data_IF_636443460029
#
_entry.id   IF_636443460029
#
_cell.length_a   1.000
_cell.length_b   1.000
_cell.length_c   1.000
_cell.angle_alpha   90.00
_cell.angle_beta   90.00
_cell.angle_gamma   90.00
#
_symmetry.space_group_name_H-M   'P 1'
#
loop_
_entity.id
_entity.type
_entity.pdbx_description
1 polymer ?
#
# COMPACT_ATOMS: atom_id res chain seq x y z
N UNK A 1 -1.10 -0.60 -14.54
CA UNK A 1 -1.21 0.14 -15.85
C UNK A 1 -0.42 1.60 -14.94
N UNK A 2 1.31 1.52 -14.64
CA UNK A 2 1.99 2.19 -14.34
C UNK A 2 3.41 1.99 -15.03
N UNK A 3 3.34 2.66 -16.10
CA UNK A 3 5.33 2.25 -16.83
C UNK A 3 5.32 3.23 -17.84
N UNK A 4 5.03 4.73 -17.74
CA UNK A 4 4.97 6.09 -18.80
C UNK A 4 5.72 7.40 -18.37
N UNK A 5 6.31 7.08 -17.00
CA UNK A 5 7.03 8.32 -16.92
C UNK A 5 8.69 8.48 -16.21
N UNK A 6 9.20 7.71 -17.55
CA UNK A 6 10.78 8.10 -17.02
C UNK A 6 11.92 7.36 -18.60
N UNK A 7 11.99 8.73 -19.11
CA UNK A 7 13.07 8.77 -19.87
C UNK A 7 13.88 9.28 -19.32
N UNK A 8 15.18 9.33 -18.88
CA UNK A 8 16.78 10.36 -18.81
C UNK A 8 16.79 10.22 -17.10
N UNK A 9 17.91 9.76 -16.64
CA UNK A 9 19.48 9.52 -17.08
C UNK A 9 20.56 8.54 -16.65
N UNK A 10 21.43 8.24 -17.49
CA UNK A 10 22.63 7.41 -16.76
C UNK A 10 23.21 7.71 -15.69
N UNK A 11 23.19 8.19 -14.86
CA UNK A 11 24.60 8.21 -13.76
C UNK A 11 24.10 7.10 -12.46
N UNK A 12 25.08 6.35 -12.25
CA UNK A 12 25.25 5.05 -11.01
C UNK A 12 24.52 5.69 -9.77
N UNK A 13 24.68 7.13 -9.52
CA UNK A 13 24.43 7.55 -7.84
C UNK A 13 22.71 7.81 -7.78
N UNK A 14 22.41 8.15 -9.44
CA UNK A 14 20.63 8.61 -9.17
C UNK A 14 19.69 6.97 -9.29
N UNK A 15 20.49 5.84 -9.63
CA UNK A 15 19.77 4.31 -9.25
C UNK A 15 19.17 4.09 -7.80
N UNK A 16 19.53 4.59 -6.98
CA UNK A 16 19.32 4.62 -5.36
C UNK A 16 18.15 5.91 -5.65
N UNK A 17 17.93 6.72 -5.96
CA UNK A 17 16.40 7.38 -5.57
C UNK A 17 15.28 6.64 -6.26
N UNK A 18 15.73 5.68 -7.07
CA UNK A 18 14.37 5.06 -7.72
C UNK A 18 13.76 3.97 -6.31
N UNK A 19 12.50 3.57 -6.84
CA UNK A 19 11.48 2.71 -5.90
C UNK A 19 12.50 1.45 -5.42
N UNK A 20 11.25 0.37 -5.16
CA UNK A 20 12.33 -0.57 -4.31
C UNK A 20 12.42 -0.31 -2.55
N UNK A 21 13.31 -1.89 -2.24
CA UNK A 21 13.08 -1.66 -0.45
C UNK A 21 13.70 -0.76 0.16
N UNK A 22 12.98 -0.48 1.50
CA UNK A 22 13.35 0.77 2.27
C UNK A 22 13.51 -0.07 3.43
N UNK A 23 12.79 -0.92 3.98
CA UNK A 23 12.98 -1.72 5.13
C UNK A 23 13.20 -3.25 4.93
N UNK A 24 14.46 -3.78 6.19
CA UNK A 24 13.76 -5.13 6.54
C UNK A 24 14.01 -5.10 7.99
N UNK A 25 12.59 -5.94 8.38
CA UNK A 25 13.17 -6.52 9.56
C UNK A 25 13.22 -8.10 9.51
N UNK A 26 13.62 -8.97 10.79
CA UNK A 26 13.75 -10.20 10.55
C UNK A 26 13.24 -10.54 11.96
N UNK A 27 12.49 -11.53 12.71
CA UNK A 27 11.97 -12.12 13.61
C UNK A 27 11.62 -13.64 13.78
N UNK A 28 12.26 -13.99 14.90
CA UNK A 28 12.07 -15.37 14.72
C UNK A 28 10.54 -15.91 16.01
N UNK A 29 9.66 -16.28 15.57
CA UNK A 29 8.49 -17.04 15.89
C UNK A 29 8.90 -18.84 15.84
N UNK A 30 8.49 -19.31 17.18
CA UNK A 30 8.42 -20.55 17.38
C UNK A 30 9.40 -21.58 16.30
N UNK A 31 10.45 -20.56 16.35
CA UNK A 31 11.78 -21.45 15.55
C UNK A 31 11.89 -21.47 13.67
N UNK A 32 10.55 -20.50 13.92
CA UNK A 32 10.21 -19.87 12.11
C UNK A 32 10.85 -18.51 12.08
N UNK A 33 11.86 -18.14 10.91
CA UNK A 33 11.79 -16.88 10.61
C UNK A 33 10.69 -16.48 9.79
N UNK A 34 10.88 -14.90 10.29
CA UNK A 34 9.64 -14.26 9.56
C UNK A 34 10.58 -13.14 9.01
N UNK A 35 10.32 -12.65 8.02
CA UNK A 35 11.35 -11.43 7.22
C UNK A 35 10.24 -10.40 6.66
N UNK A 36 10.55 -9.64 6.85
CA UNK A 36 9.39 -8.64 6.41
C UNK A 36 9.97 -7.66 5.46
N UNK A 37 9.84 -7.27 4.29
CA UNK A 37 10.53 -5.89 3.54
C UNK A 37 9.78 -5.31 3.01
N UNK A 38 9.83 -3.81 3.56
CA UNK A 38 9.23 -2.93 3.21
C UNK A 38 9.94 -2.28 2.04
N UNK A 39 8.30 -1.70 1.01
CA UNK A 39 9.35 -1.07 -0.09
C UNK A 39 8.51 0.19 -0.73
N UNK A 40 9.08 0.79 -1.48
CA UNK A 40 8.37 1.97 -2.17
C UNK A 40 7.68 1.34 -3.50
N UNK A 41 6.36 1.75 -3.77
CA UNK A 41 6.24 1.46 -5.09
C UNK A 41 6.12 2.12 -6.43
N UNK A 42 7.49 2.27 -6.72
CA UNK A 42 8.07 2.96 -7.89
C UNK A 42 8.80 2.04 -8.52
N UNK A 43 8.34 2.01 -10.05
CA UNK A 43 9.55 1.50 -10.86
C UNK A 43 11.02 1.98 -10.14
N UNK A 44 11.96 0.67 -10.34
CA UNK A 44 13.54 0.06 -10.61
C UNK A 44 13.91 -0.26 -12.13
N UNK A 45 15.32 -0.01 -12.05
CA UNK A 45 15.66 -0.48 -13.46
C UNK A 45 15.89 -1.87 -13.45
N UNK A 46 15.65 -2.37 -14.21
CA UNK A 46 15.81 -4.26 -14.94
C UNK A 46 17.17 -4.72 -14.17
N UNK A 47 18.04 -4.15 -13.96
CA UNK A 47 19.15 -4.21 -14.17
C UNK A 47 19.63 -4.90 -12.29
N UNK A 48 19.19 -3.59 -12.07
CA UNK A 48 18.87 -3.81 -10.18
C UNK A 48 17.52 -4.85 -9.72
N UNK A 49 16.78 -5.01 -10.84
CA UNK A 49 15.74 -5.70 -10.23
C UNK A 49 16.73 -7.51 -10.15
N UNK A 50 17.23 -7.79 -11.37
CA UNK A 50 17.83 -8.63 -11.51
C UNK A 50 19.23 -8.98 -10.27
N UNK A 51 19.50 -7.72 -9.78
CA UNK A 51 20.46 -8.69 -8.45
C UNK A 51 20.02 -9.03 -7.03
N UNK A 52 18.32 -7.86 -6.96
CA UNK A 52 17.59 -8.91 -6.29
C UNK A 52 17.56 -10.04 -5.97
N UNK A 53 16.95 -10.32 -7.74
CA UNK A 53 16.38 -11.72 -8.08
C UNK A 53 17.62 -12.50 -7.56
N UNK A 54 19.08 -12.17 -8.28
CA UNK A 54 20.37 -13.23 -7.87
C UNK A 54 20.10 -13.55 -6.31
N UNK A 55 20.35 -12.46 -5.28
CA UNK A 55 20.11 -12.52 -3.55
C UNK A 55 19.06 -14.05 -3.07
N UNK A 56 17.98 -13.62 -3.78
CA UNK A 56 16.64 -14.28 -3.55
C UNK A 56 16.59 -15.88 -3.77
N UNK A 57 17.21 -16.15 -5.70
CA UNK A 57 17.30 -17.54 -6.16
C UNK A 57 18.54 -17.87 -5.39
N UNK A 58 19.74 -17.45 -5.01
CA UNK A 58 20.56 -18.34 -3.95
C UNK A 58 19.88 -18.20 -2.72
N UNK A 59 19.52 -17.94 -2.05
CA UNK A 59 19.07 -18.22 -0.67
C UNK A 59 17.76 -19.06 -0.42
N UNK A 60 16.73 -19.23 -1.86
CA UNK A 60 15.61 -20.25 -2.52
C UNK A 60 16.17 -21.54 -2.28
N UNK A 61 17.80 -21.87 -2.75
CA UNK A 61 18.46 -23.28 -3.03
C UNK A 61 18.66 -23.60 -1.65
N UNK A 62 18.68 -23.17 -0.81
CA UNK A 62 19.42 -23.55 0.81
C UNK A 62 18.11 -23.67 0.96
N UNK A 63 16.84 -22.78 1.32
CA UNK A 63 15.91 -22.66 2.13
C UNK A 63 14.86 -23.26 1.73
N UNK A 64 13.53 -23.60 2.00
CA UNK A 64 12.16 -23.14 1.77
C UNK A 64 11.91 -22.21 2.44
N UNK A 65 10.83 -21.08 1.05
CA UNK A 65 10.03 -20.38 1.59
C UNK A 65 8.84 -20.10 0.87
N UNK A 66 8.39 -19.32 2.20
CA UNK A 66 6.83 -19.27 1.60
C UNK A 66 7.33 -17.65 1.95
N UNK A 67 6.97 -16.99 0.49
CA UNK A 67 6.70 -15.82 -0.45
C UNK A 67 5.44 -14.95 -0.11
N UNK A 68 5.12 -13.87 0.52
CA UNK A 68 3.96 -13.56 0.71
C UNK A 68 4.28 -11.70 -0.30
N UNK A 69 3.81 -11.89 -1.00
CA UNK A 69 3.36 -10.28 -2.15
C UNK A 69 2.21 -10.08 -2.42
N UNK A 70 2.16 -7.81 -2.33
CA UNK A 70 1.22 -7.35 -2.61
C UNK A 70 0.82 -7.11 -4.31
N UNK A 71 0.83 -8.31 -4.73
CA UNK A 71 0.94 -8.36 -6.37
C UNK A 71 -0.21 -9.35 -6.86
N UNK A 72 -0.89 -8.97 -7.47
CA UNK A 72 -1.82 -9.67 -7.90
C UNK A 72 -1.63 -11.17 -8.79
N UNK A 73 0.03 -11.73 -9.54
CA UNK A 73 0.24 -12.36 -9.84
C UNK A 73 -0.30 -12.19 -11.66
N UNK A 74 -1.13 -11.09 -11.67
CA UNK A 74 -0.88 -11.07 -13.06
C UNK A 74 0.47 -10.67 -14.12
N UNK A 75 0.47 -11.51 -15.14
CA UNK A 75 1.90 -11.77 -16.10
C UNK A 75 2.08 -10.28 -16.74
N UNK A 76 2.98 -9.16 -16.56
CA UNK A 76 2.93 -8.31 -17.48
C UNK A 76 3.83 -8.48 -18.88
N UNK A 77 3.23 -7.77 -19.83
CA UNK A 77 3.88 -7.72 -21.30
C UNK A 77 5.68 -6.88 -20.83
N UNK A 78 6.76 -7.28 -21.03
CA UNK A 78 8.18 -7.33 -21.06
C UNK A 78 9.03 -5.69 -21.78
N UNK A 79 7.64 -4.94 -21.58
CA UNK A 79 8.24 -3.91 -22.70
C UNK A 79 8.98 -2.52 -22.27
N UNK A 80 9.18 -2.61 -20.62
CA UNK A 80 10.02 -0.86 -20.31
C UNK A 80 11.03 -1.35 -19.43
N UNK A 81 12.07 -1.14 -19.64
CA UNK A 81 13.70 -0.99 -18.92
C UNK A 81 13.63 -0.54 -17.84
N UNK A 82 12.19 -0.46 -16.71
CA UNK A 82 12.03 -0.48 -15.50
C UNK A 82 10.93 -1.32 -15.33
N UNK A 83 11.04 -1.71 -13.96
CA UNK A 83 9.76 -2.76 -12.96
C UNK A 83 9.48 -2.22 -12.35
N UNK A 84 8.31 -2.93 -11.16
CA UNK A 84 8.16 -2.17 -10.12
C UNK A 84 8.35 -3.34 -9.02
N UNK A 85 9.04 -3.00 -7.83
CA UNK A 85 10.56 -4.68 -7.18
C UNK A 85 9.63 -5.62 -7.02
N UNK A 86 7.96 -4.92 -6.36
CA UNK A 86 7.46 -6.66 -5.93
C UNK A 86 6.82 -7.40 -7.13
N UNK A 87 6.43 -6.32 -8.46
CA UNK A 87 6.31 -7.14 -9.71
C UNK A 87 7.60 -8.02 -10.26
N UNK A 88 9.07 -7.31 -10.38
CA UNK A 88 9.74 -8.34 -10.26
C UNK A 88 10.03 -9.43 -9.37
N UNK A 89 9.75 -9.60 -8.48
CA UNK A 89 9.92 -10.82 -7.87
C UNK A 89 8.77 -12.28 -8.10
N UNK A 90 7.96 -11.76 -8.81
CA UNK A 90 7.36 -12.96 -9.64
C UNK A 90 7.85 -13.31 -10.47
N UNK A 91 9.06 -13.08 -11.03
CA UNK A 91 10.26 -13.23 -11.99
C UNK A 91 11.24 -14.54 -11.57
N UNK A 92 11.26 -14.54 -10.39
CA UNK A 92 12.11 -15.66 -9.94
C UNK A 92 12.10 -16.72 -10.19
N UNK A 93 12.85 -17.55 -10.45
CA UNK A 93 13.57 -18.96 -10.88
C UNK A 93 12.55 -20.21 -10.15
N UNK A 94 11.82 -20.76 -11.14
CA UNK A 94 10.87 -21.59 -10.04
C UNK A 94 11.22 -22.44 -9.33
N UNK A 95 11.10 -22.52 -8.65
CA UNK A 95 12.05 -23.77 -7.17
C UNK A 95 10.78 -24.86 -6.46
N UNK A 96 10.90 -25.81 -6.17
CA UNK A 96 10.48 -26.50 -5.16
C UNK A 96 10.82 -25.63 -3.89
N UNK A 97 11.27 -25.35 -3.58
CA UNK A 97 11.73 -24.71 -2.02
C UNK A 97 10.74 -23.03 -1.97
N UNK A 98 10.36 -22.41 -3.30
CA UNK A 98 9.58 -21.40 -3.06
C UNK A 98 8.13 -21.39 -3.43
N UNK A 99 6.89 -20.97 -2.41
CA UNK A 99 6.10 -20.95 -2.50
C UNK A 99 5.57 -19.18 -2.55
N UNK A 100 4.77 -19.25 -3.91
CA UNK A 100 4.23 -17.56 -3.69
C UNK A 100 2.97 -17.41 -3.42
N UNK A 101 2.62 -16.53 -2.74
CA UNK A 101 1.01 -16.30 -2.19
C UNK A 101 0.87 -14.49 -2.71
N UNK A 102 0.40 -14.92 -3.18
CA UNK A 102 -0.11 -13.15 -3.65
C UNK A 102 -1.66 -12.98 -2.93
N UNK A 103 -1.17 -11.64 -2.25
CA UNK A 103 -2.18 -11.05 -1.18
C UNK A 103 -2.89 -9.96 -1.62
N UNK A 104 -2.51 -9.49 -2.78
CA UNK A 104 -3.91 -8.37 -3.12
C UNK A 104 -4.89 -8.70 -3.41
N UNK A 105 -6.32 -8.63 -2.54
CA UNK A 105 -7.31 -8.89 -2.05
C UNK A 105 -8.50 -8.03 -2.91
N UNK A 106 -7.97 -6.12 -2.68
CA UNK A 106 -8.48 -5.13 -3.11
C UNK A 106 -9.21 -5.41 -4.65
N UNK A 107 -8.25 -6.27 -5.35
CA UNK A 107 -8.88 -6.20 -6.77
C UNK A 107 -10.22 -7.34 -6.98
N UNK A 108 -10.32 -8.11 -5.75
CA UNK A 108 -11.24 -9.03 -5.40
C UNK A 108 -12.31 -8.55 -4.98
N UNK A 109 -12.71 -7.46 -3.98
CA UNK A 109 -13.47 -6.36 -3.64
C UNK A 109 -13.81 -5.25 -4.45
N UNK A 110 -12.92 -4.84 -5.06
CA UNK A 110 -13.67 -3.94 -5.56
C UNK A 110 -14.04 -4.10 -7.75
N UNK A 111 -15.81 -4.23 -6.83
CA UNK A 111 -16.57 -3.30 -7.89
C UNK A 111 -15.90 -2.31 -9.05
N UNK A 112 -15.74 -2.55 -10.08
CA UNK A 112 -15.53 -1.67 -10.69
C UNK A 112 -16.16 -0.01 -10.86
N UNK A 113 -16.90 0.19 -9.88
CA UNK A 113 -17.35 1.73 -9.27
C UNK A 113 -16.93 2.05 -8.38
N UNK A 114 -15.96 1.03 -7.73
CA UNK A 114 -15.07 1.63 -6.66
C UNK A 114 -13.67 2.38 -6.96
N UNK A 115 -13.29 1.30 -8.37
CA UNK A 115 -11.81 1.72 -9.14
C UNK A 115 -12.26 2.88 -9.57
N UNK A 116 -13.03 3.20 -9.88
CA UNK A 116 -13.71 4.86 -10.58
C UNK A 116 -13.31 6.23 -9.60
N UNK A 117 -13.89 5.79 -8.11
CA UNK A 117 -13.55 6.46 -7.17
C UNK A 117 -11.72 6.78 -7.02
N UNK A 118 -11.08 5.37 -6.85
CA UNK A 118 -9.79 5.53 -6.54
C UNK A 118 -8.88 6.54 -7.82
N UNK A 119 -9.08 6.14 -9.18
CA UNK A 119 -8.62 6.66 -10.04
C UNK A 119 -9.29 8.24 -10.14
N UNK A 120 -10.38 8.89 -9.86
CA UNK A 120 -10.57 10.05 -9.69
C UNK A 120 -9.72 10.63 -8.71
N UNK A 121 -9.47 9.96 -7.23
CA UNK A 121 -8.34 10.53 -6.06
C UNK A 121 -7.18 10.84 -6.47
N UNK A 122 -6.74 9.53 -7.39
CA UNK A 122 -4.95 9.60 -7.99
C UNK A 122 -5.20 11.08 -9.08
N UNK A 123 -5.91 11.25 -10.00
CA UNK A 123 -6.23 12.13 -10.85
C UNK A 123 -5.85 13.73 -10.22
N UNK A 124 -6.71 13.77 -9.04
CA UNK A 124 -6.53 14.92 -8.22
C UNK A 124 -5.66 15.15 -7.68
N UNK A 125 -4.78 13.97 -7.30
CA UNK A 125 -3.63 14.22 -6.20
C UNK A 125 -2.44 14.46 -7.26
N UNK A 126 -2.21 14.00 -8.51
CA UNK A 126 -1.43 14.36 -9.75
C UNK A 126 -1.44 15.99 -10.12
N UNK A 127 -2.74 16.46 -9.78
CA UNK A 127 -3.02 17.90 -10.38
C UNK A 127 -2.62 19.06 -9.46
N UNK A 128 -2.71 18.36 -8.13
CA UNK A 128 -2.44 19.55 -6.83
C UNK A 128 -0.33 19.18 -6.51
N UNK A 129 0.00 18.17 -6.75
CA UNK A 129 0.94 18.13 -6.79
C UNK A 129 2.06 18.88 -7.86
N UNK A 130 1.64 18.77 -9.32
CA UNK A 130 1.51 19.58 -10.09
C UNK A 130 1.44 21.36 -10.35
N UNK A 131 0.63 21.17 -9.31
CA UNK A 131 0.20 22.99 -8.61
C UNK A 131 1.27 23.77 -7.44
N UNK A 132 1.63 22.77 -6.84
CA UNK A 132 2.29 22.73 -5.35
C UNK A 132 3.73 22.56 -6.08
N UNK A 133 4.40 21.23 -6.56
CA UNK A 133 5.73 21.25 -6.36
C UNK A 133 5.99 22.12 -7.48
N UNK A 134 7.32 23.39 -7.04
CA UNK A 134 7.81 23.84 -7.52
C UNK A 134 8.73 24.07 -8.71
N UNK A 135 8.69 22.96 -9.76
CA UNK A 135 9.33 22.47 -10.39
C UNK A 135 8.70 23.93 -11.99
N UNK A 136 10.15 24.49 -12.35
CA UNK A 136 10.41 25.53 -13.15
C UNK A 136 10.41 25.28 -14.51
N UNK A 137 10.43 23.97 -14.61
CA UNK A 137 10.47 23.00 -16.42
C UNK A 137 9.37 22.75 -17.09
N UNK A 138 8.26 22.51 -16.26
CA UNK A 138 7.02 21.95 -16.52
C UNK A 138 6.20 23.01 -16.99
N UNK A 139 5.65 23.22 -18.26
CA UNK A 139 4.31 23.64 -18.36
C UNK A 139 2.98 23.00 -17.30
N UNK A 140 2.16 23.88 -16.40
CA UNK A 140 1.73 23.70 -15.91
C UNK A 140 -0.01 24.25 -16.28
N UNK A 141 -0.56 23.40 -16.23
CA UNK A 141 -2.34 23.48 -16.36
C UNK A 141 -2.98 24.53 -15.49
N UNK A 142 -2.44 24.83 -14.46
CA UNK A 142 -2.83 25.04 -13.28
C UNK A 142 -2.03 26.35 -12.73
N UNK A 143 -1.85 27.51 -12.48
CA UNK A 143 -1.21 28.32 -11.50
C UNK A 143 -1.40 28.26 -9.87
N UNK A 144 -2.85 28.15 -9.94
CA UNK A 144 -3.52 27.64 -7.76
C UNK A 144 -4.42 26.94 -8.20
N UNK A 145 -4.68 26.61 -6.84
CA UNK A 145 -5.63 25.24 -6.53
C UNK A 145 -7.37 26.05 -6.79
N UNK A 146 -7.05 27.27 -6.57
CA UNK A 146 -8.08 28.28 -6.36
C UNK A 146 -8.87 27.99 -8.35
N UNK A 147 -7.55 28.89 -9.06
CA UNK A 147 -7.97 28.23 -9.97
C UNK A 147 -8.11 26.96 -11.02
N UNK A 148 -7.84 25.65 -10.42
CA UNK A 148 -8.16 24.09 -10.96
C UNK A 148 -9.61 24.23 -10.08
N UNK A 149 -10.12 24.54 -9.14
CA UNK A 149 -11.06 24.40 -8.27
C UNK A 149 -12.47 25.09 -9.07
N UNK A 150 -12.25 26.07 -10.16
CA UNK A 150 -12.95 27.02 -11.11
C UNK A 150 -13.32 26.25 -12.49
N UNK A 151 -12.26 25.54 -13.19
CA UNK A 151 -11.78 25.00 -13.76
C UNK A 151 -13.40 23.77 -14.63
N UNK A 152 -13.38 24.35 -15.89
CA UNK A 152 -14.03 23.01 -16.61
C UNK A 152 -13.68 21.49 -16.68
N UNK A 153 -12.18 21.51 -16.38
CA UNK A 153 -11.23 20.44 -16.37
C UNK A 153 -12.05 19.94 -14.97
N UNK A 154 -12.07 20.00 -13.84
CA UNK A 154 -12.59 19.61 -12.55
C UNK A 154 -14.11 19.28 -13.07
N UNK A 155 -14.97 20.14 -13.70
CA UNK A 155 -16.17 19.51 -14.33
C UNK A 155 -16.21 18.33 -15.33
N UNK A 156 -15.21 18.25 -16.26
CA UNK A 156 -14.33 17.45 -16.87
C UNK A 156 -14.33 15.53 -16.07
N UNK A 157 -13.45 15.94 -15.37
CA UNK A 157 -13.15 15.07 -14.30
C UNK A 157 -14.78 14.14 -14.01
N UNK A 158 -15.81 14.97 -13.80
CA UNK A 158 -16.66 14.48 -12.49
C UNK A 158 -17.55 13.70 -14.20
N UNK A 159 -17.98 14.09 -15.40
CA UNK A 159 -18.19 13.09 -16.23
C UNK A 159 -17.10 11.46 -16.48
N UNK A 160 -16.02 11.67 -16.66
CA UNK A 160 -14.82 11.00 -16.46
C UNK A 160 -15.42 9.33 -15.68
N UNK A 161 -15.67 10.07 -14.42
CA UNK A 161 -15.70 9.29 -13.41
C UNK A 161 -17.00 9.22 -12.61
N UNK A 162 -18.24 9.48 -13.77
CA UNK A 162 -19.55 9.43 -13.42
C UNK A 162 -19.95 8.04 -13.00
N UNK A 163 -19.51 7.16 -13.19
CA UNK A 163 -19.61 5.44 -12.79
C UNK A 163 -19.47 4.72 -11.50
N UNK A 164 -18.82 6.04 -10.71
CA UNK A 164 -18.52 5.99 -9.43
C UNK A 164 -19.57 5.83 -8.38
N UNK A 165 -19.37 4.79 -7.26
CA UNK A 165 -20.28 4.39 -6.25
C UNK A 165 -20.43 5.73 -5.78
N UNK A 166 -22.09 5.15 -5.03
CA UNK A 166 -22.43 6.33 -4.26
C UNK A 166 -22.37 6.56 -2.65
N UNK A 167 -22.35 8.25 -2.26
CA UNK A 167 -22.47 7.72 -0.32
C UNK A 167 -22.86 6.24 -0.11
N UNK A 168 -24.18 5.66 0.33
CA UNK A 168 -24.98 5.08 0.76
C UNK A 168 -23.53 3.40 0.08
N UNK A 169 -23.79 3.27 -1.26
CA UNK A 169 -22.51 2.01 -1.36
C UNK A 169 -21.42 2.60 -0.79
N UNK A 170 -20.95 3.16 -0.67
CA UNK A 170 -19.44 3.45 0.27
C UNK A 170 -19.75 2.52 1.37
N UNK A 171 -20.47 3.54 1.79
CA UNK A 171 -20.77 3.35 3.61
C UNK A 171 -21.41 1.64 3.63
N UNK A 172 -21.53 1.16 2.88
CA UNK A 172 -22.66 -0.15 2.76
C UNK A 172 -21.49 -1.08 2.99
N UNK A 173 -20.53 -0.89 2.15
CA UNK A 173 -19.36 -1.73 1.57
C UNK A 173 -18.31 -1.28 3.03
N UNK A 174 -18.25 -0.43 3.67
CA UNK A 174 -17.52 -0.08 4.46
C UNK A 174 -17.94 -1.47 5.74
N UNK A 175 -19.33 -0.79 5.88
CA UNK A 175 -19.48 -2.09 7.14
C UNK A 175 -19.85 -3.24 6.99
N UNK A 176 -19.80 -3.72 5.55
CA UNK A 176 -19.62 -4.93 5.55
C UNK A 176 -18.31 -5.16 6.09
N UNK A 177 -16.96 -4.66 4.95
CA UNK A 177 -15.73 -5.00 5.23
C UNK A 177 -15.36 -5.15 7.15
N UNK A 178 -15.84 -4.21 7.71
CA UNK A 178 -16.29 -4.25 9.17
C UNK A 178 -16.58 -5.37 9.91
N UNK A 179 -17.94 -5.82 9.35
CA UNK A 179 -18.57 -7.02 9.74
C UNK A 179 -17.72 -8.50 9.38
N UNK A 180 -17.15 -7.96 8.48
CA UNK A 180 -16.23 -9.45 7.79
C UNK A 180 -14.72 -9.43 8.81
N UNK A 181 -14.10 -8.61 8.86
CA UNK A 181 -13.11 -8.61 10.06
C UNK A 181 -13.90 -8.52 11.46
N UNK A 182 -14.59 -7.84 11.92
CA UNK A 182 -15.28 -8.89 13.30
C UNK A 182 -14.67 -10.35 12.96
N UNK A 183 -16.28 -10.56 12.49
CA UNK A 183 -15.90 -12.32 12.01
C UNK A 183 -14.88 -13.11 12.11
N UNK A 184 -13.21 -12.32 11.75
CA UNK A 184 -12.46 -12.66 11.77
C UNK A 184 -11.39 -12.66 12.98
N UNK A 185 -11.72 -11.62 13.70
CA UNK A 185 -11.41 -11.28 15.34
C UNK A 185 -11.91 -12.54 15.92
N UNK A 186 -13.07 -13.41 15.68
CA UNK A 186 -13.64 -14.02 16.52
C UNK A 186 -12.90 -15.58 16.40
N UNK A 187 -11.89 -15.91 15.50
CA UNK A 187 -11.14 -16.69 15.06
C UNK A 187 -10.29 -16.65 16.26
N UNK A 188 -9.37 -15.68 16.91
CA UNK A 188 -8.32 -15.45 17.71
C UNK A 188 -8.83 -14.61 19.03
N UNK A 189 -10.02 -14.22 19.47
CA UNK A 189 -10.26 -13.73 20.64
C UNK A 189 -9.85 -14.84 22.31
N UNK A 190 -10.06 -16.49 21.57
CA UNK A 190 -9.50 -17.41 22.79
C UNK A 190 -8.07 -18.10 22.58
N UNK A 191 -7.81 -17.73 21.51
CA UNK A 191 -6.43 -18.34 21.04
C UNK A 191 -4.85 -17.39 20.63
N UNK A 192 -5.19 -16.18 20.36
CA UNK A 192 -4.60 -15.29 20.06
C UNK A 192 -4.78 -14.15 20.66
N UNK A 193 -4.15 -13.47 22.04
CA UNK A 193 -4.78 -12.19 22.40
C UNK A 193 -4.33 -10.93 21.09
N UNK A 194 -2.92 -10.87 20.71
CA UNK A 194 -2.04 -9.88 19.93
C UNK A 194 -2.84 -10.11 18.67
N UNK A 195 -3.34 -11.12 18.46
CA UNK A 195 -3.97 -10.54 17.07
C UNK A 195 -5.09 -10.56 16.92
N UNK A 196 -5.79 -10.44 18.02
CA UNK A 196 -7.50 -10.20 18.15
C UNK A 196 -6.91 -8.70 18.11
N UNK A 197 -6.56 -7.92 18.98
CA UNK A 197 -6.35 -6.70 19.24
C UNK A 197 -5.46 -6.05 18.11
N UNK A 198 -4.70 -6.59 17.08
CA UNK A 198 -4.14 -6.20 15.40
C UNK A 198 -5.72 -6.23 14.84
N UNK A 199 -6.39 -7.02 14.61
CA UNK A 199 -7.74 -7.06 13.74
C UNK A 199 -8.48 -5.95 14.31
N UNK A 200 -8.87 -5.73 16.01
CA UNK A 200 -9.76 -4.82 16.04
C UNK A 200 -9.50 -3.38 16.05
N UNK A 201 -7.62 -2.66 15.96
CA UNK A 201 -7.17 -1.63 15.59
C UNK A 201 -7.49 -1.47 14.24
N UNK A 202 -7.63 -2.63 13.57
CA UNK A 202 -8.03 -2.17 11.97
C UNK A 202 -9.43 -1.65 12.06
N UNK A 203 -10.00 -2.43 12.70
CA UNK A 203 -11.41 -2.06 12.93
C UNK A 203 -11.98 -0.93 13.27
N UNK A 204 -11.19 -0.35 14.09
CA UNK A 204 -11.46 1.38 14.63
C UNK A 204 -11.02 1.93 13.60
N UNK A 205 -9.76 1.96 12.71
CA UNK A 205 -9.97 2.91 11.69
C UNK A 205 -10.47 2.74 10.78
N UNK A 206 -11.19 1.17 10.20
CA UNK A 206 -12.41 1.64 9.16
C UNK A 206 -13.41 2.21 9.65
N UNK A 207 -13.68 1.95 11.03
CA UNK A 207 -15.19 2.62 11.40
C UNK A 207 -14.77 4.19 11.23
N UNK A 208 -13.71 4.43 11.67
CA UNK A 208 -13.02 6.15 11.65
C UNK A 208 -13.37 6.93 10.02
N UNK A 209 -13.09 5.82 9.35
CA UNK A 209 -13.71 6.01 7.88
C UNK A 209 -14.69 6.06 7.59
N UNK A 210 -15.77 5.18 8.36
CA UNK A 210 -16.86 5.33 7.88
C UNK A 210 -17.36 6.45 8.25
N UNK A 211 -17.11 6.97 9.71
CA UNK A 211 -17.13 8.07 10.27
C UNK A 211 -17.24 9.88 9.78
N UNK A 212 -15.99 9.29 9.06
CA UNK A 212 -15.55 10.57 7.53
C UNK A 212 -16.60 10.50 6.49
N UNK A 213 -16.73 9.90 6.22
CA UNK A 213 -17.85 9.30 5.34
C UNK A 213 -19.27 10.19 5.43
N UNK A 214 -19.84 9.75 6.98
CA UNK A 214 -20.90 10.30 7.27
C UNK A 214 -20.62 11.72 7.55
N UNK A 215 -19.31 12.24 7.85
CA UNK A 215 -19.21 13.89 7.99
C UNK A 215 -19.17 14.07 7.12
N UNK A 216 -18.59 14.09 5.76
CA UNK A 216 -18.54 14.31 4.47
C UNK A 216 -19.81 14.65 4.13
N UNK A 217 -20.90 13.34 4.10
CA UNK A 217 -22.58 13.47 3.84
C UNK A 217 -23.65 14.74 4.81
N UNK A 218 -23.04 15.02 6.20
CA UNK A 218 -23.18 15.36 6.73
C UNK A 218 -23.15 17.19 5.78
N UNK A 219 -21.91 17.46 5.72
CA UNK A 219 -21.76 18.74 5.43
C UNK A 219 -22.28 18.89 3.74
N UNK A 220 -22.20 18.38 2.88
CA UNK A 220 -22.98 18.11 1.66
C UNK A 220 -24.32 18.61 2.03
N UNK A 221 -25.20 17.97 2.95
CA UNK A 221 -26.32 18.41 3.48
C UNK A 221 -26.42 20.07 3.80
N UNK A 222 -25.40 20.29 4.93
CA UNK A 222 -25.58 21.62 5.27
C UNK A 222 -25.42 22.44 4.13
N UNK A 223 -25.11 22.16 3.12
CA UNK A 223 -24.60 23.40 1.55
C UNK A 223 -25.75 23.26 1.22
N UNK A 224 -27.36 22.63 1.95
CA UNK A 224 -28.20 22.61 1.09
C UNK A 224 -28.57 22.29 -0.78
N UNK A 225 -27.35 21.54 -0.94
CA UNK A 225 -27.65 21.01 -2.09
C UNK A 225 -28.38 20.36 -2.39
N UNK A 226 -28.56 20.03 -3.57
CA UNK A 226 -29.57 18.41 -4.12
C UNK A 226 -29.87 17.34 -3.05
N UNK A 227 -30.63 17.16 -2.89
CA UNK A 227 -30.80 15.75 -1.89
C UNK A 227 -31.29 14.80 -2.89
N UNK A 228 -31.96 15.14 -4.09
CA UNK A 228 -31.90 14.17 -5.26
C UNK A 228 -30.39 13.43 -5.60
N UNK A 229 -29.71 14.15 -5.84
CA UNK A 229 -28.21 14.05 -6.27
C UNK A 229 -27.42 13.07 -4.85
N UNK A 230 -27.49 13.44 -3.82
CA UNK A 230 -27.22 13.06 -2.40
C UNK A 230 -27.46 11.62 -2.68
N UNK A 231 -28.83 10.95 -3.21
CA UNK A 231 -29.53 9.63 -2.89
C UNK A 231 -29.46 8.65 -4.20
N UNK A 232 -29.21 9.39 -5.13
CA UNK A 232 -29.44 8.76 -6.87
C UNK A 232 -28.21 9.70 -7.78
N UNK A 233 -27.32 10.22 -7.21
CA UNK A 233 -25.99 10.56 -7.73
C UNK A 233 -24.59 9.64 -7.46
N UNK A 234 -23.75 10.03 -8.17
CA UNK A 234 -22.15 9.16 -7.45
C UNK A 234 -21.66 10.07 -6.68
N UNK A 235 -20.84 9.92 -6.00
CA UNK A 235 -19.92 10.58 -4.61
C UNK A 235 -18.84 11.88 -5.28
N UNK A 236 -18.30 11.27 -6.56
CA UNK A 236 -17.44 12.30 -7.09
C UNK A 236 -18.13 13.38 -7.80
N UNK A 237 -19.40 13.61 -8.21
CA UNK A 237 -19.88 14.41 -8.56
C UNK A 237 -20.53 15.35 -7.22
N UNK A 238 -21.43 14.76 -6.41
CA UNK A 238 -21.65 15.27 -5.11
C UNK A 238 -20.21 16.08 -4.30
N UNK A 239 -18.94 15.26 -4.36
CA UNK A 239 -17.42 16.11 -3.97
C UNK A 239 -17.33 17.36 -5.01
N UNK A 240 -17.85 17.25 -6.14
CA UNK A 240 -17.32 18.22 -6.98
C UNK A 240 -18.49 19.33 -7.10
N UNK A 241 -19.29 18.84 -6.75
CA UNK A 241 -20.73 20.22 -6.42
C UNK A 241 -20.53 20.71 -4.74
N UNK A 242 -20.07 20.02 -3.90
CA UNK A 242 -19.35 20.67 -2.54
C UNK A 242 -18.17 21.51 -2.83
N UNK A 243 -16.78 21.42 -3.66
CA UNK A 243 -15.83 21.68 -4.11
C UNK A 243 -16.06 22.67 -4.91
N UNK A 244 -17.09 23.18 -5.86
CA UNK A 244 -17.68 24.21 -6.60
C UNK A 244 -18.35 25.40 -5.41
N UNK A 245 -19.66 25.26 -4.50
CA UNK A 245 -20.21 25.64 -3.51
C UNK A 245 -18.69 26.75 -2.52
N UNK A 246 -17.72 25.77 -2.23
CA UNK A 246 -17.27 25.93 -0.61
C UNK A 246 -15.63 26.61 -1.53
N UNK A 247 -15.50 26.17 -3.06
CA UNK A 247 -14.23 26.43 -3.06
C UNK A 247 -12.65 26.04 -2.61
N UNK A 248 -13.08 24.77 -1.86
CA UNK A 248 -12.11 23.98 -1.13
C UNK A 248 -12.29 22.66 -1.59
N UNK A 249 -10.87 22.34 -1.36
CA UNK A 249 -10.85 21.02 -2.00
C UNK A 249 -10.71 19.93 -0.28
N UNK A 250 -10.98 20.24 0.36
CA UNK A 250 -11.97 19.34 2.27
C UNK A 250 -12.25 18.29 1.44
N UNK A 251 -13.52 18.24 0.70
CA UNK A 251 -14.28 16.76 0.10
C UNK A 251 -13.31 15.97 -0.46
N UNK A 252 -12.21 16.33 -0.93
CA UNK A 252 -11.41 15.40 -1.87
C UNK A 252 -10.32 15.21 -0.63
N UNK A 253 -9.78 16.03 -0.12
CA UNK A 253 -9.03 15.46 1.45
C UNK A 253 -9.68 14.10 2.13
N UNK A 254 -10.67 14.70 2.65
CA UNK A 254 -11.93 13.81 3.44
C UNK A 254 -12.01 12.41 2.96
N UNK A 255 -12.29 12.53 1.80
CA UNK A 255 -12.30 11.07 0.47
C UNK A 255 -11.07 10.56 0.56
N UNK A 256 -10.10 10.90 0.49
CA UNK A 256 -8.61 10.23 0.32
C UNK A 256 -8.76 9.22 1.64
N UNK A 257 -8.79 10.75 2.97
CA UNK A 257 -8.60 9.71 4.07
C UNK A 257 -9.24 8.68 4.64
N UNK A 258 -10.57 8.64 4.07
CA UNK A 258 -11.71 6.75 4.07
C UNK A 258 -11.25 6.80 3.11
N UNK A 259 -10.22 6.09 1.89
CA UNK A 259 -9.86 5.37 1.21
C UNK A 259 -8.34 4.62 1.88
N UNK A 260 -7.58 5.44 2.53
CA UNK A 260 -6.18 5.41 3.00
C UNK A 260 -6.67 4.76 4.07
N UNK A 261 -7.53 5.16 5.29
CA UNK A 261 -7.67 4.04 6.40
C UNK A 261 -8.50 2.87 6.24
N UNK A 262 -9.31 2.65 5.10
CA UNK A 262 -9.91 1.32 4.46
C UNK A 262 -8.96 0.53 4.02
N UNK A 263 -8.29 0.81 3.22
CA UNK A 263 -6.61 0.42 2.33
C UNK A 263 -6.09 -0.25 3.26
N UNK A 264 -5.58 0.32 3.71
CA UNK A 264 -4.56 0.26 4.63
C UNK A 264 -4.80 -1.39 6.16
N UNK A 265 -5.71 -0.55 6.41
CA UNK A 265 -6.41 -1.21 7.85
C UNK A 265 -6.58 -2.50 7.34
N UNK A 266 -7.44 -2.93 6.31
CA UNK A 266 -8.41 -4.15 5.63
C UNK A 266 -6.98 -4.97 5.32
N UNK A 267 -6.48 -4.55 4.35
CA UNK A 267 -5.37 -5.37 4.04
C UNK A 267 -4.34 -5.97 4.87
N UNK A 268 -3.84 -4.99 5.96
CA UNK A 268 -3.06 -5.58 7.12
C UNK A 268 -3.98 -6.70 8.07
N UNK A 269 -5.00 -6.36 8.49
CA UNK A 269 -5.50 -7.36 8.89
C UNK A 269 -6.01 -8.47 8.53
N UNK A 270 -6.35 -8.43 7.16
CA UNK A 270 -6.38 -9.53 6.21
C UNK A 270 -4.87 -10.55 6.22
N UNK A 271 -4.21 -9.80 5.90
CA UNK A 271 -2.68 -9.71 5.45
C UNK A 271 -2.08 -10.85 6.84
N UNK A 272 -1.93 -10.47 7.91
CA UNK A 272 -1.99 -10.87 8.79
C UNK A 272 -2.98 -12.24 9.51
N UNK A 273 -3.71 -12.92 9.27
CA UNK A 273 -4.63 -13.69 9.12
C UNK A 273 -4.16 -14.63 8.48
N UNK A 274 -3.89 -14.67 7.25
CA UNK A 274 -3.19 -15.59 6.01
C UNK A 274 -1.94 -15.88 6.60
N UNK A 275 -1.09 -15.00 7.16
CA UNK A 275 0.32 -14.93 7.77
C UNK A 275 0.34 -16.17 8.34
N UNK A 276 -0.77 -16.15 9.63
CA UNK A 276 -0.64 -16.52 11.22
C UNK A 276 -1.40 -18.00 10.64
N UNK A 277 -2.17 -18.59 9.70
CA UNK A 277 -3.23 -19.59 9.60
C UNK A 277 -1.76 -20.81 8.78
N UNK A 278 -0.84 -19.72 7.70
CA UNK A 278 0.27 -20.76 7.58
C UNK A 278 1.01 -20.65 8.17
N UNK A 279 1.56 -19.95 9.27
CA UNK A 279 2.78 -20.49 10.74
C UNK A 279 2.22 -21.40 11.28
N UNK A 280 0.48 -21.54 11.71
CA UNK A 280 0.61 -22.45 12.59
C UNK A 280 0.85 -24.23 11.66
N UNK A 281 0.69 -23.84 10.98
CA UNK A 281 0.26 -25.20 9.31
C UNK A 281 2.16 -25.34 9.55
N UNK A 282 3.05 -24.90 9.91
CA UNK A 282 4.51 -24.31 8.98
C UNK A 282 5.78 -25.94 9.85
N UNK A 283 5.15 -27.15 9.69
CA UNK A 283 5.37 -28.43 10.20
C UNK A 283 7.21 -28.23 9.12
N UNK A 284 6.99 -28.19 7.91
CA UNK A 284 8.55 -28.01 7.22
C UNK A 284 9.03 -26.35 7.56
N UNK A 285 9.18 -26.13 8.54
CA UNK A 285 10.02 -24.48 8.78
C UNK A 285 10.24 -23.91 8.02
N UNK A 286 9.77 -23.67 7.05
CA UNK A 286 9.73 -22.94 5.90
C UNK A 286 10.06 -21.03 6.45
N UNK A 287 10.69 -20.46 5.93
CA UNK A 287 10.98 -18.95 6.19
C UNK A 287 9.69 -18.28 5.64
N UNK A 288 9.44 -17.39 6.29
CA UNK A 288 8.19 -16.13 5.76
C UNK A 288 8.74 -15.13 5.47
N UNK A 289 8.71 -14.54 4.21
CA UNK A 289 9.27 -13.32 3.55
C UNK A 289 8.11 -12.90 3.07
N UNK A 290 7.80 -11.51 3.56
CA UNK A 290 6.55 -10.88 3.40
C UNK A 290 7.14 -9.30 2.79
N UNK A 291 6.74 -9.18 1.18
CA UNK A 291 7.44 -8.24 1.06
C UNK A 291 5.99 -7.04 0.40
N UNK A 292 5.60 -5.69 1.10
CA UNK A 292 4.47 -5.23 0.98
C UNK A 292 5.23 -3.97 0.86
N UNK A 293 3.80 -2.66 0.62
CA UNK A 293 4.40 -1.59 0.87
C UNK A 293 5.25 -0.74 2.25
N UNK A 294 6.29 0.23 2.55
CA UNK A 294 6.68 0.39 3.69
C UNK A 294 5.58 0.93 4.68
N UNK A 295 4.30 1.09 4.29
CA UNK A 295 3.54 1.30 5.63
C UNK A 295 2.65 0.06 5.66
N UNK A 296 3.00 -0.60 5.35
CA UNK A 296 1.92 -1.90 5.70
C UNK A 296 2.91 -2.95 6.37
N UNK A 297 4.29 -2.74 6.24
CA UNK A 297 5.81 -3.42 6.71
C UNK A 297 5.46 -2.88 8.10
N UNK A 298 5.67 -1.93 8.55
CA UNK A 298 5.61 -0.84 9.83
C UNK A 298 4.15 -1.06 10.74
N UNK A 299 3.25 -1.77 10.37
CA UNK A 299 2.25 -1.65 11.15
C UNK A 299 2.47 -4.02 11.42
N UNK A 300 3.18 -4.43 10.36
CA UNK A 300 3.35 -5.65 10.78
C UNK A 300 4.01 -5.92 11.73
N UNK A 301 5.46 -4.55 11.51
CA UNK A 301 6.44 -4.86 12.25
C UNK A 301 6.09 -4.68 13.85
N UNK A 302 5.34 -3.61 14.04
CA UNK A 302 4.75 -3.52 15.65
C UNK A 302 3.84 -4.69 15.97
N UNK A 303 3.56 -5.87 15.39
CA UNK A 303 2.66 -6.99 15.77
C UNK A 303 3.71 -7.36 16.07
N UNK A 304 4.40 -7.87 15.27
CA UNK A 304 5.87 -8.89 15.36
C UNK A 304 6.76 -8.87 16.46
N UNK A 305 7.12 -7.87 16.57
CA UNK A 305 7.55 -6.96 17.69
C UNK A 305 7.52 -7.98 19.11
N UNK A 306 6.11 -7.95 19.75
CA UNK A 306 5.45 -8.48 20.46
C UNK A 306 5.08 -9.33 20.47
N UNK A 307 4.75 -10.33 19.55
CA UNK A 307 4.48 -11.82 19.24
C UNK A 307 6.04 -12.77 18.85
N UNK A 308 6.94 -12.43 18.22
CA UNK A 308 8.15 -12.76 18.00
C UNK A 308 9.54 -12.25 18.14
N UNK A 309 10.78 -12.65 18.47
CA UNK A 309 11.75 -12.36 19.10
C UNK A 309 12.49 -11.47 17.50
N UNK A 310 12.50 -10.13 17.59
CA UNK A 310 13.34 -9.62 16.83
C UNK A 310 15.15 -10.00 16.76
N UNK A 311 15.19 -10.48 15.91
CA UNK A 311 17.08 -10.65 15.56
C UNK A 311 17.38 -9.65 15.03
N UNK A 312 17.27 -8.40 13.86
CA UNK A 312 17.39 -7.46 13.18
C UNK A 312 16.64 -6.83 12.47
N UNK A 313 16.87 -5.27 12.25
CA UNK A 313 16.09 -4.67 11.22
C UNK A 313 17.62 -3.14 10.71
N UNK A 314 16.65 -3.22 9.55
CA UNK A 314 17.89 -2.32 8.63
C UNK A 314 16.96 -1.33 7.79
N UNK A 315 17.23 -0.18 8.13
CA UNK A 315 16.44 1.15 7.33
C UNK A 315 17.35 1.55 6.11
N UNK A 316 16.66 2.13 5.20
CA UNK A 316 17.13 2.77 4.32
C UNK A 316 17.66 4.02 4.95
N UNK A 317 18.50 5.03 4.45
CA UNK A 317 19.20 5.98 4.95
C UNK A 317 18.35 7.52 4.99
N UNK A 318 18.60 8.49 5.55
CA UNK A 318 17.84 9.77 5.71
C UNK A 318 17.80 10.46 4.23
N UNK A 319 18.29 9.80 3.15
CA UNK A 319 17.98 10.02 1.76
C UNK A 319 17.04 9.56 1.15
N UNK A 320 16.48 8.65 1.71
CA UNK A 320 15.65 7.37 1.12
C UNK A 320 15.74 6.73 0.40
N UNK A 321 17.34 6.11 0.57
CA UNK A 321 17.88 5.16 -0.86
C UNK A 321 17.52 4.03 -0.49
N UNK A 322 17.57 3.68 -2.20
CA UNK A 322 16.73 1.93 -2.03
C UNK A 322 18.51 1.05 -1.20
N UNK A 323 18.00 0.20 -0.30
CA UNK A 323 18.51 -0.77 0.34
C UNK A 323 19.67 -1.70 -0.65
N UNK A 324 20.59 -1.72 -0.80
CA UNK A 324 21.85 -2.48 -1.88
C UNK A 324 21.30 -4.04 -1.48
N UNK A 325 21.20 -4.49 -3.13
CA UNK A 325 21.03 -5.98 -3.23
C UNK A 325 22.51 -6.71 -2.05
N UNK A 326 23.33 -6.07 -2.02
CA UNK A 326 23.98 -7.42 -1.05
C UNK A 326 23.98 -7.17 0.08
N UNK A 327 23.03 -6.12 0.20
CA UNK A 327 22.96 -5.71 2.22
C UNK A 327 21.47 -6.66 2.12
N UNK A 328 20.76 -6.57 1.33
CA UNK A 328 19.62 -7.69 1.14
C UNK A 328 20.25 -9.86 1.58
N UNK A 329 21.46 -9.89 0.77
CA UNK A 329 21.99 -10.88 0.45
C UNK A 329 22.51 -11.42 2.24
N UNK A 330 23.39 -10.14 2.77
CA UNK A 330 23.93 -10.49 3.81
C UNK A 330 22.75 -10.88 5.23
N UNK A 331 21.44 -9.64 4.62
CA UNK A 331 20.24 -9.87 5.76
C UNK A 331 19.91 -11.40 5.58
N UNK A 332 19.52 -12.35 4.44
CA UNK A 332 18.91 -13.36 4.35
C UNK A 332 20.00 -14.70 4.90
N UNK A 333 21.10 -14.35 4.57
CA UNK A 333 21.88 -15.29 5.07
C UNK A 333 22.83 -15.20 6.79
N UNK A 334 22.48 -14.09 7.04
CA UNK A 334 23.04 -13.86 8.56
C UNK A 334 24.39 -13.11 8.06
N UNK A 335 25.27 -13.31 7.62
CA UNK A 335 26.60 -12.87 7.21
C UNK A 335 27.04 -11.44 7.39
N UNK A 336 26.36 -10.66 8.90
CA UNK A 336 26.64 -9.51 9.39
C UNK A 336 28.20 -9.42 8.85
N UNK A 337 29.12 -8.91 9.11
CA UNK A 337 30.63 -8.84 9.11
C UNK A 337 30.95 -7.98 10.62
N UNK A 338 29.83 -6.33 10.49
CA UNK A 338 29.07 -5.64 11.50
C UNK A 338 27.72 -5.26 11.72
N UNK A 339 26.62 -5.71 12.50
CA UNK A 339 26.10 -5.36 13.16
C UNK A 339 25.17 -4.33 13.07
N UNK A 340 24.77 -3.52 11.37
CA UNK A 340 24.27 -2.18 11.37
C UNK A 340 23.78 -1.39 12.52
N UNK A 341 24.37 -1.12 13.13
CA UNK A 341 24.28 0.02 14.51
C UNK A 341 23.06 0.72 14.21
N UNK A 342 21.90 0.07 15.38
CA UNK A 342 20.96 0.72 15.34
C UNK A 342 20.55 2.39 15.20
N UNK A 343 20.09 2.88 14.41
CA UNK A 343 19.86 4.01 14.16
C UNK A 343 18.61 3.93 15.00
N UNK A 344 18.77 4.26 16.03
CA UNK A 344 17.50 4.71 17.04
C UNK A 344 17.03 5.73 16.59
N UNK A 345 15.67 5.25 15.93
CA UNK A 345 14.51 6.41 15.77
C UNK A 345 13.47 5.35 17.21
N UNK A 346 13.68 5.90 18.16
CA UNK A 346 12.81 6.49 19.19
C UNK A 346 12.33 7.81 18.55
N UNK A 347 11.32 8.06 18.77
CA UNK A 347 10.71 9.14 18.30
C UNK A 347 8.83 9.21 18.91
N UNK A 348 8.60 9.11 20.08
CA UNK A 348 7.26 9.31 20.36
C UNK A 348 6.16 9.55 19.84
#
# INVERSE_FOLDING_TARGET
MFSRFFKTANKPDDYYRLGGPRSYHKFIYNNTPIILIGEIHQPIAMELADQYHHAFNEYVKSNKVILFLESTGETRKESSNTIDFMKSLEMLEPSSNLEMIFTEKRSQFCDEKYVYLWLFLEKIDEIEKSITKKNKKVQRPFGTIAEFTQSQELKHLGLLYSKCCSFNELAEFISAQINLLDNMADNYINSNKELYYFIGDSILNINEALGLLIQLETEYRSLNLDETRLREGNLVNNCIEMITKTNSMKPISMLRDVCLKYLLSFHDATLVCDIWEKLQHNEDRKTFIVVMGDSHIEGLTSLFKIIAEEEISIFADHKGRVISPTVLDEFLNNIFEHIPKEHSCLLM
#
